data_IF_472685947893
#
_entry.id   IF_472685947893
#
_cell.length_a   1.000
_cell.length_b   1.000
_cell.length_c   1.000
_cell.angle_alpha   90.00
_cell.angle_beta   90.00
_cell.angle_gamma   90.00
#
_symmetry.space_group_name_H-M   'P 1'
#
loop_
_entity.id
_entity.type
_entity.pdbx_description
1 polymer ?
#
# COMPACT_ATOMS: atom_id res chain seq x y z
N UNK A 1 5.12 -4.45 8.21
CA UNK A 1 5.17 -5.18 7.82
C UNK A 1 3.64 -6.02 8.06
N UNK A 2 3.17 -6.17 9.61
CA UNK A 2 2.66 -7.42 9.90
C UNK A 2 1.10 -7.14 9.14
N UNK A 3 0.50 -5.97 8.99
CA UNK A 3 -0.58 -5.70 7.67
C UNK A 3 -0.48 -6.58 6.29
N UNK A 4 0.46 -6.82 5.64
CA UNK A 4 1.43 -7.66 4.79
C UNK A 4 1.38 -8.76 5.05
N UNK A 5 2.07 -9.55 6.13
CA UNK A 5 2.37 -10.47 6.43
C UNK A 5 1.08 -11.23 6.54
N UNK A 6 -0.16 -10.66 7.21
CA UNK A 6 -1.23 -11.36 7.47
C UNK A 6 -2.36 -11.45 5.71
N UNK A 7 -1.68 -10.40 4.68
CA UNK A 7 -2.89 -10.99 4.11
C UNK A 7 -2.06 -12.09 3.03
N UNK A 8 -0.69 -12.34 3.32
CA UNK A 8 0.03 -12.98 2.31
C UNK A 8 -0.31 -14.14 2.79
N UNK A 9 -0.27 -14.11 4.32
CA UNK A 9 -0.41 -15.64 4.48
C UNK A 9 1.46 -16.58 5.06
N UNK A 10 2.39 -15.63 5.25
CA UNK A 10 3.23 -16.11 5.59
C UNK A 10 4.42 -14.84 5.62
N UNK A 11 5.31 -15.24 6.91
CA UNK A 11 6.29 -14.46 7.09
C UNK A 11 7.07 -13.05 6.38
N UNK A 12 7.36 -12.56 5.68
CA UNK A 12 7.96 -11.53 4.92
C UNK A 12 8.98 -11.40 5.52
N UNK A 13 10.84 -11.83 4.91
CA UNK A 13 12.07 -11.83 5.30
C UNK A 13 12.36 -10.11 5.45
N UNK A 14 12.87 -9.57 6.46
CA UNK A 14 13.34 -7.74 6.43
C UNK A 14 14.54 -8.07 6.88
N UNK A 15 15.30 -6.79 6.39
CA UNK A 15 16.38 -6.58 7.30
C UNK A 15 16.52 -4.83 7.43
N UNK A 16 17.04 -4.37 8.33
CA UNK A 16 17.17 -3.06 8.72
C UNK A 16 18.37 -2.58 7.18
N UNK A 17 18.16 -1.29 6.96
CA UNK A 17 19.61 -1.03 6.36
C UNK A 17 19.53 0.62 6.31
N UNK A 18 20.55 1.25 5.87
CA UNK A 18 20.82 2.64 6.28
C UNK A 18 19.46 3.43 5.20
N UNK A 19 18.96 4.92 6.23
CA UNK A 19 18.46 5.02 5.26
C UNK A 19 18.85 5.99 4.41
N UNK A 20 17.73 6.24 3.11
CA UNK A 20 17.98 6.89 1.75
C UNK A 20 18.18 8.40 2.16
N UNK A 21 19.50 9.11 1.87
CA UNK A 21 19.19 10.76 2.00
C UNK A 21 18.00 10.81 1.14
N UNK A 22 17.76 12.12 1.72
CA UNK A 22 16.62 12.93 1.24
C UNK A 22 15.18 11.99 1.79
N UNK A 23 14.89 11.40 2.46
CA UNK A 23 13.79 11.00 3.06
C UNK A 23 13.62 11.51 4.51
N UNK A 24 12.30 11.93 4.55
CA UNK A 24 11.83 12.20 5.72
C UNK A 24 11.12 11.40 6.81
N UNK A 25 11.28 11.61 8.24
CA UNK A 25 10.89 10.49 8.49
C UNK A 25 9.48 9.99 8.89
N UNK A 26 8.45 10.99 8.43
CA UNK A 26 7.32 10.92 8.15
C UNK A 26 6.58 11.70 7.51
N UNK A 27 5.71 11.30 6.10
CA UNK A 27 4.93 12.10 4.97
C UNK A 27 3.94 11.50 4.93
N UNK A 28 2.74 12.89 5.37
CA UNK A 28 1.19 13.21 5.19
C UNK A 28 0.74 13.60 4.77
N UNK A 29 -0.42 13.33 4.16
CA UNK A 29 -1.07 14.58 3.96
C UNK A 29 -2.50 14.76 4.49
N UNK A 30 -2.80 15.96 4.74
CA UNK A 30 -4.42 16.24 5.04
C UNK A 30 -5.12 15.65 3.81
N UNK A 31 -6.73 15.23 4.08
CA UNK A 31 -7.64 14.80 3.33
C UNK A 31 -8.62 15.80 3.58
N UNK A 32 -8.45 17.07 4.56
CA UNK A 32 -10.00 17.53 4.82
C UNK A 32 -10.56 18.21 3.51
N UNK A 33 -9.90 18.89 3.24
CA UNK A 33 -9.93 19.83 1.44
C UNK A 33 -10.60 19.14 0.72
N UNK A 34 -10.38 17.49 0.62
CA UNK A 34 -11.43 17.23 -0.57
C UNK A 34 -12.21 16.41 -0.04
N UNK A 35 -12.04 16.36 1.21
CA UNK A 35 -13.78 16.11 2.08
C UNK A 35 -15.03 17.12 1.87
N UNK A 36 -13.98 18.41 2.31
CA UNK A 36 -14.99 19.89 2.24
C UNK A 36 -15.51 20.25 0.90
N UNK A 37 -14.71 20.70 0.05
CA UNK A 37 -14.61 21.03 -1.28
C UNK A 37 -15.66 19.90 -2.35
N UNK A 38 -15.00 18.61 -2.28
CA UNK A 38 -15.76 17.51 -3.11
C UNK A 38 -16.52 16.54 -2.73
N UNK A 39 -17.09 16.71 -1.23
CA UNK A 39 -17.57 15.55 -0.73
C UNK A 39 -17.06 14.51 -0.76
N UNK A 40 -15.52 14.52 -1.06
CA UNK A 40 -14.90 13.18 -1.20
C UNK A 40 -14.75 11.97 0.26
N UNK A 41 -15.23 10.92 -0.10
CA UNK A 41 -14.84 9.90 0.98
C UNK A 41 -14.30 8.70 0.60
N UNK A 42 -13.11 8.20 0.75
CA UNK A 42 -12.29 7.03 0.68
C UNK A 42 -12.87 5.71 1.09
N UNK A 43 -13.69 4.99 0.37
CA UNK A 43 -14.03 3.90 0.18
C UNK A 43 -12.83 1.99 0.29
N UNK A 44 -11.57 3.28 0.06
CA UNK A 44 -10.87 2.00 0.58
C UNK A 44 -9.39 2.64 1.78
N UNK A 45 -9.93 2.83 2.49
CA UNK A 45 -8.75 3.63 3.79
C UNK A 45 -7.99 2.35 4.31
N UNK A 46 -8.22 1.28 5.06
CA UNK A 46 -7.69 0.25 5.38
C UNK A 46 -6.79 -0.28 4.36
N UNK A 47 -5.51 -0.27 5.27
CA UNK A 47 -4.67 -0.77 4.82
C UNK A 47 -4.25 -2.19 4.48
N UNK A 48 -5.51 -3.16 4.65
CA UNK A 48 -4.97 -4.47 4.78
C UNK A 48 -5.99 -4.81 3.31
N UNK A 49 -6.83 -3.76 3.12
CA UNK A 49 -7.80 -3.59 2.01
C UNK A 49 -6.99 -3.60 0.79
N UNK A 50 -5.96 -1.97 1.23
CA UNK A 50 -5.45 -1.66 -0.06
C UNK A 50 -4.59 -3.24 -0.70
N UNK A 51 -3.47 -3.82 0.87
CA UNK A 51 -2.53 -4.65 0.45
C UNK A 51 -3.13 -5.94 -0.48
N UNK A 52 -4.47 -6.19 0.47
CA UNK A 52 -5.29 -7.52 -0.43
C UNK A 52 -5.41 -7.38 -2.00
N UNK A 53 -6.07 -5.90 -2.33
CA UNK A 53 -6.17 -5.89 -3.74
C UNK A 53 -5.05 -6.11 -4.21
N UNK A 54 -3.92 -5.40 -4.07
CA UNK A 54 -2.79 -5.46 -4.87
C UNK A 54 -1.93 -6.74 -4.70
N UNK A 55 -1.76 -7.57 -3.43
CA UNK A 55 -1.72 -9.07 -3.60
C UNK A 55 -2.62 -10.05 -4.54
N UNK A 56 -3.63 -9.72 -4.72
CA UNK A 56 -4.82 -10.59 -5.71
C UNK A 56 -4.21 -10.40 -7.22
N UNK A 57 -3.81 -9.51 -7.46
CA UNK A 57 -3.16 -8.95 -8.67
C UNK A 57 -2.35 -9.47 -9.07
N UNK A 58 -1.31 -9.13 -8.21
CA UNK A 58 0.42 -9.84 -8.11
C UNK A 58 -0.01 -10.96 -8.56
N UNK A 59 -0.49 -11.81 -7.67
CA UNK A 59 -0.47 -13.46 -7.63
C UNK A 59 -1.26 -13.92 -8.91
N UNK A 60 -2.46 -13.10 -9.17
CA UNK A 60 -2.86 -13.87 -10.89
C UNK A 60 -2.18 -13.62 -11.85
N UNK A 61 -1.25 -12.05 -11.95
CA UNK A 61 -0.58 -11.84 -13.04
C UNK A 61 1.28 -11.35 -12.44
N UNK A 62 2.00 -12.96 -12.39
CA UNK A 62 3.10 -12.69 -11.43
C UNK A 62 4.13 -12.18 -12.97
N UNK A 63 4.14 -12.08 -13.95
CA UNK A 63 4.44 -11.55 -15.36
C UNK A 63 4.16 -10.36 -15.69
N UNK A 64 2.92 -9.57 -14.66
CA UNK A 64 2.40 -8.72 -15.30
C UNK A 64 1.12 -9.00 -16.27
N UNK A 65 1.00 -7.76 -17.20
CA UNK A 65 0.02 -7.61 -18.37
C UNK A 65 0.43 -8.72 -19.57
N UNK A 66 -0.10 -9.90 -20.08
CA UNK A 66 0.53 -10.42 -21.48
C UNK A 66 0.43 -9.44 -22.27
N UNK A 67 2.07 -8.93 -23.01
CA UNK A 67 2.56 -8.44 -23.60
C UNK A 67 1.59 -8.24 -24.82
N UNK A 68 0.77 -7.49 -25.25
CA UNK A 68 -0.58 -7.30 -26.17
C UNK A 68 0.20 -7.43 -27.93
#
# INVERSE_FOLDING_TARGET
>A
LAAAERVVGRGIPARHAERRSGDPAVLVASSDRARQELGWVPCRASIADIISSAWKWHSAHPHGYANG
#
